data_IF_724490733888
#
_entry.id   IF_724490733888
#
_cell.length_a   1.000
_cell.length_b   1.000
_cell.length_c   1.000
_cell.angle_alpha   90.00
_cell.angle_beta   90.00
_cell.angle_gamma   90.00
#
_symmetry.space_group_name_H-M   'P 1'
#
loop_
_entity.id
_entity.type
_entity.pdbx_description
1 polymer ?
#
# COMPACT_ATOMS: atom_id res chain seq x y z
N UNK A 1 -1.04 -0.33 15.95
CA UNK A 1 0.34 0.57 15.08
C UNK A 1 -0.43 2.07 15.68
N UNK A 2 0.29 2.84 16.12
CA UNK A 2 0.19 4.29 16.58
C UNK A 2 0.54 4.71 15.24
N UNK A 3 -0.50 5.89 15.03
CA UNK A 3 -0.75 7.00 13.65
C UNK A 3 -1.25 7.98 14.08
N UNK A 4 -0.51 9.11 14.14
CA UNK A 4 -1.12 10.40 14.77
C UNK A 4 -1.61 10.41 16.51
N UNK A 5 -0.95 9.71 17.12
CA UNK A 5 -1.45 9.39 18.40
C UNK A 5 -2.53 8.39 18.79
N UNK A 6 -3.46 8.13 17.69
CA UNK A 6 -4.71 7.42 18.03
C UNK A 6 -4.13 5.66 17.35
N UNK A 7 -4.51 4.69 17.94
CA UNK A 7 -4.70 3.17 17.78
C UNK A 7 -5.07 3.04 17.01
N UNK A 8 -4.17 2.45 15.33
CA UNK A 8 -5.22 1.65 14.53
C UNK A 8 -5.23 0.57 14.80
N UNK A 9 -6.32 0.19 14.53
CA UNK A 9 -6.98 -1.18 14.78
C UNK A 9 -6.66 -1.96 13.77
N UNK A 10 -5.24 -2.84 13.17
CA UNK A 10 -5.46 -3.41 11.92
C UNK A 10 -5.33 -4.69 12.73
N UNK A 11 -6.33 -5.54 11.98
CA UNK A 11 -6.34 -7.14 12.58
C UNK A 11 -4.66 -7.51 13.24
N UNK A 12 -4.53 -7.63 14.04
CA UNK A 12 -3.08 -7.86 14.98
C UNK A 12 -2.48 -8.61 14.65
N UNK A 13 -2.13 -9.56 13.45
CA UNK A 13 -1.16 -10.56 12.95
C UNK A 13 -0.85 -9.70 11.53
N UNK A 14 -1.32 -8.60 10.97
CA UNK A 14 -0.92 -7.63 9.98
C UNK A 14 0.11 -6.73 10.10
N UNK A 15 -0.20 -5.87 10.97
CA UNK A 15 0.37 -4.82 11.51
C UNK A 15 1.92 -5.04 12.73
N UNK A 16 2.17 -6.07 13.23
CA UNK A 16 2.50 -6.29 14.56
C UNK A 16 4.08 -6.79 14.44
N UNK A 17 4.73 -6.53 12.76
CA UNK A 17 5.81 -6.74 12.58
C UNK A 17 6.54 -5.64 11.86
N UNK A 18 5.71 -4.51 11.12
CA UNK A 18 5.92 -3.13 10.32
C UNK A 18 6.98 -2.55 11.13
N UNK A 19 7.03 -2.34 12.50
CA UNK A 19 7.75 -1.75 12.96
C UNK A 19 9.24 -2.11 13.05
N UNK A 20 9.71 -3.51 12.85
CA UNK A 20 10.76 -3.79 12.72
C UNK A 20 11.83 -3.60 11.40
N UNK A 21 10.40 -3.51 10.70
CA UNK A 21 10.69 -3.44 8.83
C UNK A 21 11.55 -1.63 8.66
N UNK A 22 11.36 -0.80 9.51
CA UNK A 22 10.84 0.54 9.48
C UNK A 22 13.11 1.21 9.52
N UNK A 23 13.71 1.19 8.60
CA UNK A 23 14.35 2.14 8.88
C UNK A 23 14.60 3.64 8.80
N UNK A 24 14.57 4.26 9.97
CA UNK A 24 14.38 5.76 10.20
C UNK A 24 15.68 6.50 9.65
N UNK A 25 16.82 5.98 9.60
CA UNK A 25 17.83 6.84 9.05
C UNK A 25 17.83 6.86 7.15
N UNK A 26 17.63 5.78 6.89
CA UNK A 26 17.60 5.61 5.58
C UNK A 26 16.07 6.11 4.66
N UNK A 27 14.88 6.05 5.98
CA UNK A 27 13.47 6.72 5.65
C UNK A 27 12.65 5.43 4.26
N UNK A 28 13.23 3.97 4.88
CA UNK A 28 13.26 2.94 4.08
C UNK A 28 12.38 2.17 4.93
N UNK A 29 11.53 0.98 4.07
CA UNK A 29 11.19 -0.06 4.89
C UNK A 29 11.84 -1.20 3.90
N UNK A 30 12.46 -2.01 4.60
CA UNK A 30 13.07 -3.53 4.42
C UNK A 30 12.47 -4.60 5.22
N UNK A 31 13.18 -5.96 4.82
CA UNK A 31 12.86 -6.86 5.64
C UNK A 31 11.28 -7.76 5.84
N UNK A 32 10.58 -7.16 5.14
CA UNK A 32 9.28 -7.36 5.65
C UNK A 32 9.34 -8.75 4.19
N UNK A 33 8.21 -10.07 5.22
CA UNK A 33 8.24 -11.24 4.34
C UNK A 33 7.23 -11.04 2.85
N UNK A 34 7.69 -11.52 1.86
CA UNK A 34 6.83 -10.76 0.69
C UNK A 34 4.78 -11.17 0.80
N UNK A 35 4.58 -12.31 1.91
CA UNK A 35 3.25 -11.96 1.71
C UNK A 35 2.58 -10.59 2.56
N UNK A 36 3.53 -10.22 3.21
CA UNK A 36 3.05 -8.91 4.19
C UNK A 36 3.71 -7.83 3.30
N UNK A 37 4.54 -7.61 2.70
CA UNK A 37 4.57 -6.90 1.69
C UNK A 37 3.04 -6.75 0.55
N UNK A 38 3.05 -7.73 0.30
CA UNK A 38 1.62 -7.78 -0.68
C UNK A 38 0.77 -7.38 0.01
N UNK A 39 0.01 -7.20 1.12
CA UNK A 39 -0.81 -7.12 1.91
C UNK A 39 -0.67 -5.28 2.73
N UNK A 40 0.85 -5.13 2.20
CA UNK A 40 1.11 -3.93 2.88
C UNK A 40 0.36 -3.15 1.52
N UNK A 41 1.00 -2.53 0.47
CA UNK A 41 1.07 -2.52 -1.05
C UNK A 41 -0.72 -2.47 -1.12
N UNK A 42 -1.34 -3.60 -1.21
CA UNK A 42 -2.60 -3.60 -1.56
C UNK A 42 -3.91 -2.87 -0.42
N UNK A 43 -3.44 -3.17 0.38
CA UNK A 43 -4.41 -2.90 2.21
C UNK A 43 -3.63 -1.67 2.79
N UNK A 44 -2.53 -1.83 3.75
CA UNK A 44 -2.14 -1.00 4.47
C UNK A 44 -1.95 0.32 4.06
N UNK A 45 -1.04 0.77 2.86
CA UNK A 45 -0.98 1.87 2.06
C UNK A 45 -1.82 3.12 2.86
N UNK A 46 -2.99 2.21 2.27
CA UNK A 46 -4.01 3.37 2.57
C UNK A 46 -4.87 3.58 3.73
N UNK A 47 -4.49 2.48 4.67
CA UNK A 47 -5.09 2.95 6.09
C UNK A 47 -3.72 3.68 6.81
N UNK A 48 -2.35 3.39 6.52
CA UNK A 48 -1.33 4.27 7.66
C UNK A 48 -1.11 5.49 6.80
N UNK A 49 -1.32 5.90 5.41
CA UNK A 49 -1.01 7.14 5.04
C UNK A 49 -1.89 7.87 5.01
N UNK A 50 -3.28 7.70 5.18
CA UNK A 50 -4.35 8.49 5.05
C UNK A 50 -4.52 9.98 5.63
N UNK A 51 -3.99 9.98 6.75
CA UNK A 51 -3.99 11.13 7.70
C UNK A 51 -2.46 11.51 7.83
N UNK A 52 -1.24 11.21 6.99
CA UNK A 52 0.01 11.65 7.17
C UNK A 52 0.84 11.88 5.66
N UNK A 53 -0.49 11.85 4.56
CA UNK A 53 0.24 12.43 3.99
C UNK A 53 -0.38 13.28 2.96
N UNK A 54 -0.32 14.35 1.95
CA UNK A 54 -1.41 15.82 1.42
C UNK A 54 -1.98 14.57 0.35
N UNK A 55 -3.35 15.17 0.50
CA UNK A 55 -4.04 14.59 -0.42
C UNK A 55 -3.91 13.91 -1.61
N UNK A 56 -3.19 14.63 -2.47
CA UNK A 56 -2.63 14.44 -4.06
C UNK A 56 -1.79 12.78 -3.53
N UNK A 57 -0.73 13.11 -2.85
CA UNK A 57 0.21 11.23 -2.59
C UNK A 57 -0.89 10.41 -2.24
N UNK A 58 -1.57 10.95 -1.43
CA UNK A 58 -2.36 9.68 -0.52
C UNK A 58 -3.62 9.33 -1.90
N UNK A 59 -3.98 10.51 -2.89
CA UNK A 59 -4.79 9.63 -4.06
C UNK A 59 -3.94 8.93 -4.87
N UNK A 60 -2.60 8.91 -4.91
CA UNK A 60 -1.78 8.39 -6.00
C UNK A 60 -1.30 6.99 -5.31
N UNK A 61 -1.25 6.90 -3.85
CA UNK A 61 -0.97 5.74 -3.25
C UNK A 61 -2.15 4.81 -3.23
N UNK A 62 -3.38 5.26 -3.75
CA UNK A 62 -4.36 4.47 -3.64
C UNK A 62 -5.22 3.99 -4.71
N UNK A 63 -4.53 4.63 -6.08
CA UNK A 63 -4.71 4.07 -7.23
C UNK A 63 -3.30 3.04 -7.23
N UNK A 64 -2.50 3.25 -6.51
CA UNK A 64 -1.10 1.90 -6.81
C UNK A 64 -1.67 0.67 -5.83
N UNK A 65 -2.68 1.02 -4.78
CA UNK A 65 -3.05 0.35 -4.03
C UNK A 65 -3.69 -0.56 -4.87
N UNK A 66 -4.84 0.36 -6.06
CA UNK A 66 -6.07 -0.57 -6.30
C UNK A 66 -5.09 -1.78 -7.26
N UNK A 67 -4.49 -0.86 -8.14
CA UNK A 67 -3.10 -1.74 -8.85
C UNK A 67 -3.02 -2.67 -8.70
N UNK A 68 -2.54 -2.95 -7.48
CA UNK A 68 -1.79 -4.45 -6.74
C UNK A 68 -2.88 -5.32 -6.11
N UNK A 69 -4.13 -4.98 -5.94
CA UNK A 69 -5.22 -5.69 -5.71
C UNK A 69 -5.49 -6.82 -7.18
N UNK A 70 -5.49 -5.89 -8.19
CA UNK A 70 -6.18 -6.33 -9.65
C UNK A 70 -5.13 -7.38 -9.57
N UNK A 71 -3.63 -7.10 -9.17
CA UNK A 71 -2.38 -7.71 -10.09
C UNK A 71 -2.38 -8.89 -9.34
N UNK A 72 -2.61 -8.95 -7.97
CA UNK A 72 -2.23 -10.11 -6.84
C UNK A 72 -3.65 -10.90 -6.88
N UNK A 73 -4.83 -10.54 -7.32
CA UNK A 73 -6.49 -11.27 -7.10
C UNK A 73 -6.07 -12.73 -7.53
N UNK A 74 -6.92 -13.55 -6.51
CA UNK A 74 -6.89 -14.87 -6.97
C UNK A 74 -7.47 -15.29 -8.06
N UNK A 75 -8.28 -14.54 -8.47
CA UNK A 75 -8.71 -14.53 -9.94
C UNK A 75 -8.83 -13.43 -11.12
N UNK A 76 -8.19 -13.51 -11.72
CA UNK A 76 -7.52 -12.60 -13.10
C UNK A 76 -8.83 -12.22 -13.83
N UNK A 77 -9.41 -11.21 -13.73
CA UNK A 77 -10.58 -10.67 -14.98
C UNK A 77 -9.25 -9.72 -15.75
N UNK A 78 -9.20 -10.48 -16.72
CA UNK A 78 -8.67 -10.03 -17.96
C UNK A 78 -9.17 -8.27 -18.47
N UNK A 79 -9.98 -8.49 -18.66
CA UNK A 79 -10.63 -6.61 -19.16
C UNK A 79 -10.27 -5.97 -17.77
N UNK A 80 -9.80 -6.20 -16.71
CA UNK A 80 -9.37 -4.86 -15.49
C UNK A 80 -7.76 -5.09 -15.61
N UNK A 81 -7.14 -6.28 -16.34
CA UNK A 81 -5.78 -5.97 -16.55
C UNK A 81 -5.51 -5.01 -17.71
N UNK A 82 -6.15 -5.18 -18.49
CA UNK A 82 -6.28 -4.58 -19.97
C UNK A 82 -6.50 -3.01 -19.34
N UNK A 83 -7.74 -2.64 -18.69
CA UNK A 83 -8.05 -1.45 -18.34
C UNK A 83 -6.60 -0.59 -17.21
N UNK A 84 -6.03 -1.48 -17.10
CA UNK A 84 -4.87 -1.24 -16.11
C UNK A 84 -4.08 -1.09 -17.00
N UNK A 85 -3.31 -1.56 -17.83
CA UNK A 85 -2.53 -1.80 -18.31
C UNK A 85 -2.53 -0.31 -19.05
N UNK A 86 -3.66 0.44 -19.47
CA UNK A 86 -3.64 1.96 -20.14
C UNK A 86 -3.41 2.58 -19.27
N UNK A 87 -3.72 2.67 -17.94
CA UNK A 87 -3.69 3.29 -16.74
C UNK A 87 -2.37 3.02 -16.17
N UNK A 88 -1.52 1.96 -16.17
CA UNK A 88 -0.87 2.18 -15.39
C UNK A 88 0.50 2.93 -15.38
N UNK A 89 1.24 3.55 -16.71
CA UNK A 89 2.14 4.70 -16.83
C UNK A 89 1.44 6.13 -16.12
N UNK A 90 0.07 6.25 -16.10
CA UNK A 90 -0.44 7.63 -15.46
C UNK A 90 -0.67 7.41 -14.00
N UNK A 91 -0.84 6.21 -13.60
CA UNK A 91 -0.64 5.97 -12.08
C UNK A 91 0.56 5.99 -11.27
N UNK A 92 1.75 5.63 -12.22
CA UNK A 92 2.89 5.59 -11.82
C UNK A 92 3.18 6.93 -11.46
N UNK A 93 3.00 7.72 -12.63
CA UNK A 93 3.57 9.11 -13.00
C UNK A 93 2.91 10.60 -12.42
N UNK A 94 1.88 9.91 -11.18
CA UNK A 94 1.05 10.97 -10.79
C UNK A 94 1.83 11.96 -9.65
N UNK A 95 2.08 13.14 -9.84
CA UNK A 95 2.82 13.85 -9.05
C UNK A 95 2.77 13.66 -7.25
#
# INVERSE_FOLDING_TARGET
MYVNGKVLEVSDGYASNLSRCVDMTELRLHGMKSHDCHIFMQKLILVVFREMVPEHVWSALTEVSLMFQVLCSTTLDIRKVQELEDSVAVIMCKP
#
